data_IF_606517683094
#
_entry.id   IF_606517683094
#
_cell.length_a   1.000
_cell.length_b   1.000
_cell.length_c   1.000
_cell.angle_alpha   90.00
_cell.angle_beta   90.00
_cell.angle_gamma   90.00
#
_symmetry.space_group_name_H-M   'P 1'
#
loop_
_entity.id
_entity.type
_entity.pdbx_description
1 polymer ?
#
# COMPACT_ATOMS: atom_id res chain seq x y z
N UNK A 1 -7.75 -35.64 -2.57
CA UNK A 1 -8.09 -33.75 -3.08
C UNK A 1 -9.73 -33.82 -3.70
N UNK A 2 -10.80 -33.69 -2.96
CA UNK A 2 -11.86 -33.41 -3.69
C UNK A 2 -11.33 -32.15 -4.36
N UNK A 3 -11.30 -32.78 -6.19
CA UNK A 3 -12.00 -31.54 -7.30
C UNK A 3 -13.21 -30.80 -6.59
N UNK A 4 -12.86 -29.19 -5.97
CA UNK A 4 -14.39 -28.50 -5.99
C UNK A 4 -14.67 -27.90 -7.15
N UNK A 5 -15.74 -28.75 -7.65
CA UNK A 5 -16.32 -28.07 -8.71
C UNK A 5 -16.80 -26.59 -9.24
N UNK A 6 -15.74 -25.98 -9.89
CA UNK A 6 -16.42 -24.20 -9.79
C UNK A 6 -17.62 -24.07 -9.49
N UNK A 7 -18.11 -22.35 -9.06
CA UNK A 7 -19.24 -22.22 -9.31
C UNK A 7 -19.29 -22.12 -10.21
N UNK A 8 -20.57 -22.21 -10.89
CA UNK A 8 -21.16 -22.15 -12.03
C UNK A 8 -21.45 -20.66 -12.58
N UNK A 9 -21.46 -19.98 -11.12
CA UNK A 9 -22.05 -18.80 -11.09
C UNK A 9 -20.76 -17.67 -11.86
N UNK A 10 -21.55 -17.03 -12.71
CA UNK A 10 -20.74 -15.51 -13.36
C UNK A 10 -20.48 -14.28 -12.81
N UNK A 11 -19.92 -13.99 -11.67
CA UNK A 11 -20.06 -13.03 -11.70
C UNK A 11 -19.75 -11.42 -12.38
N UNK A 12 -20.57 -10.52 -12.14
CA UNK A 12 -20.15 -9.41 -13.00
C UNK A 12 -18.93 -8.40 -12.85
N UNK A 13 -18.15 -8.30 -11.41
CA UNK A 13 -17.20 -7.93 -10.59
C UNK A 13 -16.33 -8.59 -9.39
N UNK A 14 -15.36 -9.45 -9.41
CA UNK A 14 -14.78 -9.73 -8.86
C UNK A 14 -13.29 -8.75 -8.10
N UNK A 15 -13.43 -8.19 -6.91
CA UNK A 15 -12.25 -7.47 -6.61
C UNK A 15 -11.12 -8.66 -5.76
N UNK A 16 -10.31 -8.31 -5.79
CA UNK A 16 -8.71 -9.03 -5.09
C UNK A 16 -8.25 -7.74 -4.17
N UNK A 17 -8.72 -7.91 -2.68
CA UNK A 17 -7.87 -7.42 -1.63
C UNK A 17 -9.56 -6.40 -1.10
N UNK A 18 -9.72 -5.88 -0.22
CA UNK A 18 -10.61 -5.31 0.57
C UNK A 18 -10.07 -4.06 1.31
N UNK A 19 -9.47 -3.73 0.79
CA UNK A 19 -8.50 -2.54 1.04
C UNK A 19 -9.06 -1.19 0.80
N UNK A 20 -8.77 0.63 1.00
CA UNK A 20 -9.89 1.56 0.87
C UNK A 20 -10.05 1.75 -0.50
N UNK A 21 -8.88 1.50 -1.55
CA UNK A 21 -9.57 1.13 -2.83
C UNK A 21 -10.37 0.02 -3.27
N UNK A 22 -10.65 -0.81 -3.06
CA UNK A 22 -11.50 -1.78 -3.31
C UNK A 22 -12.94 -1.69 -2.86
N UNK A 23 -12.94 -1.22 -1.46
CA UNK A 23 -14.05 -0.80 -0.67
C UNK A 23 -14.50 0.10 -1.62
N UNK A 24 -14.28 1.61 -1.44
CA UNK A 24 -14.39 2.38 -2.51
C UNK A 24 -15.31 1.89 -3.46
N UNK A 25 -14.52 1.52 -4.57
CA UNK A 25 -14.78 0.67 -5.50
C UNK A 25 -15.88 -0.20 -5.68
N UNK A 26 -16.45 -1.07 -4.56
CA UNK A 26 -17.61 -1.89 -4.51
C UNK A 26 -18.55 -0.57 -3.69
N UNK A 27 -19.04 0.20 -3.29
CA UNK A 27 -19.63 1.47 -3.08
C UNK A 27 -19.94 1.80 -4.84
N UNK A 28 -19.10 2.10 -5.43
CA UNK A 28 -19.61 2.76 -6.87
C UNK A 28 -19.89 2.25 -7.57
N UNK A 29 -19.64 0.12 -8.15
CA UNK A 29 -20.29 -0.82 -8.67
C UNK A 29 -21.66 -0.92 -8.04
N UNK A 30 -21.81 -1.07 -6.80
CA UNK A 30 -23.28 -1.87 -6.08
C UNK A 30 -24.37 -0.63 -6.18
N UNK A 31 -23.46 0.60 -6.28
CA UNK A 31 -24.97 1.51 -6.31
C UNK A 31 -25.40 1.64 -7.85
N UNK A 32 -24.90 1.22 -8.67
CA UNK A 32 -25.45 0.53 -10.19
C UNK A 32 -25.83 -0.66 -10.71
N UNK A 33 -25.75 -1.64 -9.45
CA UNK A 33 -26.44 -3.13 -9.36
C UNK A 33 -24.96 -3.94 -10.35
N UNK A 34 -24.29 -3.59 -9.83
CA UNK A 34 -23.16 -4.27 -10.57
C UNK A 34 -22.63 -5.26 -9.36
N UNK A 35 -23.23 -6.62 -9.28
CA UNK A 35 -22.39 -7.59 -8.18
C UNK A 35 -21.39 -7.81 -8.34
N UNK A 36 -20.65 -7.16 -6.74
CA UNK A 36 -19.64 -7.52 -6.47
C UNK A 36 -19.17 -8.19 -5.37
N UNK A 37 -18.39 -8.93 -5.88
CA UNK A 37 -18.15 -10.07 -4.57
C UNK A 37 -15.65 -9.38 -4.64
N UNK A 38 -16.06 -8.98 -3.55
CA UNK A 38 -14.60 -8.75 -2.73
C UNK A 38 -13.80 -10.10 -1.94
N UNK A 39 -12.72 -10.19 -2.24
CA UNK A 39 -11.62 -11.18 -1.99
C UNK A 39 -10.81 -10.61 -0.84
N UNK A 40 -10.41 -11.07 0.39
CA UNK A 40 -9.11 -10.57 1.27
C UNK A 40 -8.80 -11.65 1.95
N UNK A 41 -7.88 -11.65 2.12
CA UNK A 41 -6.91 -12.74 2.77
C UNK A 41 -6.39 -12.32 4.38
N UNK A 42 -6.51 -11.31 4.33
CA UNK A 42 -5.95 -10.41 5.73
C UNK A 42 -7.13 -10.05 6.37
N UNK A 43 -6.97 -8.72 6.78
CA UNK A 43 -8.01 -7.85 7.85
C UNK A 43 -8.41 -6.47 6.57
N UNK A 44 -9.58 -6.55 6.50
CA UNK A 44 -10.22 -5.75 6.14
C UNK A 44 -10.20 -4.43 5.90
N UNK A 45 -9.97 -3.55 4.69
CA UNK A 45 -9.02 -2.07 5.40
C UNK A 45 -8.04 -2.15 5.21
N UNK A 46 -6.89 -3.50 4.82
CA UNK A 46 -5.59 -3.31 4.92
C UNK A 46 -4.74 -2.50 5.55
N UNK A 47 -3.67 -1.83 5.00
CA UNK A 47 -2.80 -0.98 5.73
C UNK A 47 -3.51 -0.08 7.00
N UNK A 48 -4.69 0.42 6.19
CA UNK A 48 -5.28 1.45 6.83
C UNK A 48 -5.67 1.16 8.17
N UNK A 49 -6.27 0.11 7.87
CA UNK A 49 -7.23 -0.62 9.41
C UNK A 49 -6.10 -0.68 10.84
N UNK A 50 -4.80 -1.29 10.29
CA UNK A 50 -4.03 -1.16 11.64
C UNK A 50 -2.92 0.25 11.35
N UNK A 51 -3.16 1.31 11.34
CA UNK A 51 -2.96 2.76 11.00
C UNK A 51 -3.39 3.40 12.67
N UNK A 52 -2.84 3.56 13.37
CA UNK A 52 -3.48 3.92 14.56
C UNK A 52 -4.24 5.09 14.75
N UNK A 53 -3.84 6.23 13.59
CA UNK A 53 -4.38 7.21 13.59
C UNK A 53 -4.19 8.04 12.02
N UNK A 54 -5.02 8.23 11.44
CA UNK A 54 -5.05 9.07 10.29
C UNK A 54 -5.95 10.73 10.13
N UNK A 55 -5.21 11.56 10.22
CA UNK A 55 -5.37 13.11 10.36
C UNK A 55 -5.56 13.35 8.51
N UNK A 56 -5.04 12.58 7.73
CA UNK A 56 -4.93 13.46 6.20
C UNK A 56 -6.26 12.95 5.53
N UNK A 57 -7.26 11.77 5.84
CA UNK A 57 -8.08 11.78 5.22
C UNK A 57 -9.23 12.89 4.76
N UNK A 58 -9.59 13.41 4.40
CA UNK A 58 -10.89 14.84 4.02
C UNK A 58 -12.30 13.84 4.43
N UNK A 59 -12.79 15.07 5.49
CA UNK A 59 -14.18 14.50 6.07
C UNK A 59 -14.05 14.14 7.36
N UNK A 60 -13.10 14.42 8.03
CA UNK A 60 -12.52 13.75 9.71
C UNK A 60 -11.38 15.20 9.88
N UNK A 61 -12.55 16.22 10.22
CA UNK A 61 -11.73 17.65 10.63
C UNK A 61 -10.82 17.17 12.08
N UNK A 62 -11.23 16.41 12.88
CA UNK A 62 -10.29 16.11 14.02
C UNK A 62 -9.35 14.67 14.07
N UNK A 63 -9.08 14.15 12.54
CA UNK A 63 -8.68 12.65 12.21
C UNK A 63 -9.53 11.76 12.85
N UNK A 64 -9.36 10.10 12.41
CA UNK A 64 -10.18 8.94 12.67
C UNK A 64 -8.90 8.19 12.93
N UNK A 65 -9.05 7.05 14.05
CA UNK A 65 -8.70 5.79 13.78
C UNK A 65 -8.43 5.12 12.78
N UNK A 66 -7.62 4.00 11.93
CA UNK A 66 -7.94 3.56 11.11
C UNK A 66 -8.55 2.94 10.97
N UNK A 67 -8.75 2.09 11.69
CA UNK A 67 -10.03 0.86 12.65
C UNK A 67 -11.35 0.94 12.19
N UNK A 68 -11.55 2.53 12.47
CA UNK A 68 -12.72 3.24 12.67
C UNK A 68 -13.35 3.40 11.09
N UNK A 69 -11.89 4.24 10.27
CA UNK A 69 -11.97 4.99 8.94
C UNK A 69 -11.94 3.70 8.10
N UNK A 70 -11.66 2.49 8.61
CA UNK A 70 -11.73 0.84 7.69
C UNK A 70 -12.63 0.46 7.55
N UNK A 71 -13.70 0.55 9.18
CA UNK A 71 -15.19 -0.27 9.24
C UNK A 71 -16.20 0.60 8.55
N UNK A 72 -15.86 1.62 8.57
CA UNK A 72 -16.93 3.26 7.73
C UNK A 72 -16.81 2.69 6.36
N UNK A 73 -15.65 2.36 5.54
CA UNK A 73 -15.76 2.17 4.32
C UNK A 73 -16.35 0.68 3.95
N UNK A 74 -16.12 -0.39 4.71
CA UNK A 74 -16.57 -1.79 4.98
C UNK A 74 -18.17 -1.77 5.22
N UNK A 75 -18.74 -1.04 6.03
CA UNK A 75 -20.09 -0.93 6.42
C UNK A 75 -21.18 0.05 5.15
N UNK A 76 -20.25 0.68 3.88
CA UNK A 76 -20.88 1.20 3.31
C UNK A 76 -21.22 0.58 2.22
N UNK A 77 -19.89 -0.21 1.72
CA UNK A 77 -19.87 -1.29 0.84
C UNK A 77 -20.97 -2.39 0.81
N UNK A 78 -20.66 -2.75 2.15
CA UNK A 78 -22.36 -3.60 2.19
C UNK A 78 -23.49 -3.45 2.57
N UNK A 79 -23.65 -1.84 2.62
CA UNK A 79 -25.05 -1.53 2.82
C UNK A 79 -25.52 -1.32 1.15
N UNK A 80 -24.75 -1.10 0.08
CA UNK A 80 -25.38 -0.99 -1.09
C UNK A 80 -24.82 -2.25 -1.53
N UNK A 81 -24.69 -3.73 -1.21
CA UNK A 81 -24.70 -5.35 -1.10
C UNK A 81 -23.68 -5.99 -2.18
N UNK A 82 -22.37 -4.97 -1.51
CA UNK A 82 -20.91 -6.21 -1.77
C UNK A 82 -20.83 -6.59 -1.01
N UNK A 83 -20.85 -7.96 -1.09
CA UNK A 83 -19.97 -8.85 -1.03
C UNK A 83 -18.67 -9.32 -0.26
N UNK A 84 -18.22 -9.40 0.65
CA UNK A 84 -17.02 -9.77 1.38
C UNK A 84 -17.07 -11.11 1.43
N UNK A 85 -15.37 -11.75 0.66
CA UNK A 85 -15.19 -13.22 1.70
C UNK A 85 -14.28 -13.07 2.04
N UNK A 86 -13.52 -14.03 3.37
CA UNK A 86 -12.11 -14.10 3.90
C UNK A 86 -11.40 -15.49 2.90
N UNK A 87 -10.62 -14.95 2.42
CA UNK A 87 -10.09 -15.90 1.67
C UNK A 87 -8.89 -15.22 0.36
N UNK A 88 -8.13 -16.00 -0.05
CA UNK A 88 -6.72 -15.63 -1.11
C UNK A 88 -7.19 -16.16 -2.24
N UNK A 89 -7.12 -14.85 -3.03
CA UNK A 89 -7.08 -15.27 -4.51
C UNK A 89 -5.38 -15.64 -4.98
N UNK A 90 -5.05 -17.13 -5.70
CA UNK A 90 -4.05 -17.37 -5.93
C UNK A 90 -3.26 -17.12 -7.48
N UNK A 91 -4.67 -17.07 -8.33
CA UNK A 91 -3.95 -17.00 -9.39
C UNK A 91 -5.40 -16.48 -10.23
N UNK A 92 -5.02 -15.53 -11.46
CA UNK A 92 -5.69 -15.36 -12.07
C UNK A 92 -5.51 -15.85 -13.64
N UNK A 93 -6.43 -16.63 -14.47
CA UNK A 93 -6.64 -17.07 -15.35
C UNK A 93 -7.22 -16.24 -16.68
N UNK A 94 -6.84 -15.88 -17.67
CA UNK A 94 -7.52 -15.19 -18.85
C UNK A 94 -8.21 -16.58 -19.72
N UNK A 95 -9.92 -17.01 -19.42
CA UNK A 95 -10.60 -17.69 -20.26
C UNK A 95 -11.34 -16.70 -21.75
N UNK A 96 -11.15 -15.51 -22.07
CA UNK A 96 -11.45 -14.99 -23.50
C UNK A 96 -12.68 -14.09 -22.64
N UNK A 97 -13.89 -15.17 -22.34
CA UNK A 97 -15.13 -14.13 -22.40
C UNK A 97 -14.64 -14.07 -21.00
N UNK A 98 -14.59 -14.16 -19.82
CA UNK A 98 -14.31 -14.12 -18.25
C UNK A 98 -13.20 -14.19 -18.27
N UNK A 99 -12.40 -14.32 -16.95
CA UNK A 99 -11.25 -14.27 -15.40
C UNK A 99 -11.61 -15.53 -15.17
N UNK A 100 -10.92 -16.06 -14.77
CA UNK A 100 -10.76 -17.08 -14.03
C UNK A 100 -10.36 -16.96 -12.46
N UNK A 101 -10.76 -17.16 -11.73
CA UNK A 101 -9.56 -16.46 -10.47
C UNK A 101 -9.63 -18.43 -9.37
N UNK A 102 -8.49 -18.71 -8.94
CA UNK A 102 -7.94 -19.35 -8.50
C UNK A 102 -7.93 -19.26 -6.45
N UNK A 103 -8.76 -19.40 -6.11
CA UNK A 103 -9.28 -19.11 -4.69
C UNK A 103 -8.99 -20.21 -3.83
N UNK A 104 -8.53 -19.92 -2.42
CA UNK A 104 -8.33 -21.10 -1.25
C UNK A 104 -9.99 -21.74 -1.11
N UNK A 105 -10.61 -21.14 -1.46
CA UNK A 105 -12.50 -21.66 -1.47
C UNK A 105 -12.85 -22.23 -2.88
N UNK A 106 -12.11 -22.39 -3.24
CA UNK A 106 -12.27 -22.99 -4.90
C UNK A 106 -12.66 -21.68 -6.16
N UNK A 107 -12.77 -22.29 -6.98
CA UNK A 107 -12.90 -21.48 -8.49
C UNK A 107 -13.68 -20.50 -8.79
N UNK A 108 -13.75 -18.90 -9.16
CA UNK A 108 -14.89 -18.25 -9.74
C UNK A 108 -14.64 -17.76 -10.62
N UNK A 109 -15.48 -17.23 -11.20
CA UNK A 109 -15.54 -17.09 -12.26
C UNK A 109 -15.71 -15.19 -12.58
N UNK A 110 -15.31 -14.65 -12.79
CA UNK A 110 -15.64 -13.15 -13.18
C UNK A 110 -15.71 -12.45 -14.55
N UNK A 111 -17.10 -11.14 -15.27
CA UNK A 111 -16.17 -10.49 -16.54
C UNK A 111 -15.38 -9.84 -16.51
N UNK A 112 -15.93 -9.01 -15.32
CA UNK A 112 -14.27 -7.95 -14.95
C UNK A 112 -13.94 -8.30 -13.41
N UNK A 113 -12.37 -7.58 -13.34
CA UNK A 113 -11.75 -8.15 -12.31
C UNK A 113 -10.85 -6.96 -11.87
N UNK A 114 -11.13 -6.65 -10.50
CA UNK A 114 -9.73 -5.29 -9.59
C UNK A 114 -8.98 -6.04 -9.16
N UNK A 115 -8.11 -5.62 -9.16
CA UNK A 115 -6.83 -6.19 -8.28
C UNK A 115 -6.14 -4.51 -7.76
N UNK A 116 -6.48 -4.96 -6.18
CA UNK A 116 -6.62 -4.02 -5.05
C UNK A 116 -5.78 -4.49 -3.92
N UNK A 117 -4.86 -5.09 -4.25
CA UNK A 117 -4.03 -5.96 -3.37
C UNK A 117 -3.13 -5.08 -2.36
N UNK A 118 -2.71 -3.93 -2.66
CA UNK A 118 -1.76 -2.93 -1.91
C UNK A 118 -0.74 -3.39 -2.39
N UNK A 119 0.09 -2.91 -1.63
CA UNK A 119 1.60 -3.20 -0.91
C UNK A 119 1.77 -3.46 0.48
N UNK A 120 2.75 -3.59 0.80
CA UNK A 120 3.44 -3.64 2.18
C UNK A 120 4.99 -2.79 2.01
N UNK A 121 5.08 -2.59 3.00
CA UNK A 121 6.32 -1.87 3.60
C UNK A 121 7.47 -3.07 3.85
N UNK A 122 8.66 -2.37 3.59
CA UNK A 122 9.73 -3.51 3.37
C UNK A 122 10.01 -3.53 4.61
N UNK A 123 10.62 -4.10 5.97
CA UNK A 123 10.75 -4.12 6.59
C UNK A 123 12.08 -4.52 6.87
N UNK A 124 13.22 -4.08 7.67
CA UNK A 124 14.54 -4.05 7.66
C UNK A 124 15.21 -5.14 8.63
N UNK A 125 13.78 -6.04 9.51
CA UNK A 125 14.20 -7.26 10.39
C UNK A 125 14.94 -7.09 11.66
N UNK A 126 15.07 -6.13 12.44
CA UNK A 126 15.91 -5.83 13.81
C UNK A 126 15.08 -6.06 14.98
N UNK A 127 15.10 -6.53 15.87
CA UNK A 127 14.48 -6.52 17.35
C UNK A 127 14.13 -4.75 17.40
N UNK A 128 12.59 -4.81 18.02
CA UNK A 128 12.11 -3.57 17.97
C UNK A 128 10.86 -3.21 17.10
N UNK A 129 11.21 -3.33 15.37
CA UNK A 129 10.53 -2.72 14.60
C UNK A 129 9.42 -2.83 14.81
N UNK A 130 8.97 -4.16 15.14
CA UNK A 130 7.62 -4.84 15.25
C UNK A 130 7.08 -4.24 16.31
N UNK A 131 7.52 -4.65 17.28
CA UNK A 131 6.97 -4.19 18.94
C UNK A 131 7.05 -2.66 18.76
N UNK A 132 7.70 -1.68 18.35
CA UNK A 132 7.54 -0.67 18.04
C UNK A 132 6.77 0.42 17.12
N UNK A 133 6.01 -0.90 16.14
CA UNK A 133 5.37 0.06 14.96
C UNK A 133 3.99 0.70 15.48
N UNK A 134 3.62 1.78 14.64
CA UNK A 134 2.60 3.31 15.58
C UNK A 134 2.98 3.67 16.80
N UNK A 135 4.34 3.32 17.19
CA UNK A 135 4.47 3.87 18.80
C UNK A 135 5.73 3.87 18.95
N UNK A 136 6.49 4.70 17.53
CA UNK A 136 8.12 5.49 17.37
C UNK A 136 8.27 4.51 16.32
N UNK A 137 8.50 3.45 15.72
CA UNK A 137 8.51 3.32 14.47
C UNK A 137 7.68 3.31 13.33
N UNK A 138 7.57 4.15 12.36
CA UNK A 138 6.81 4.52 10.77
C UNK A 138 7.26 4.18 9.55
N UNK A 139 6.37 4.36 8.46
CA UNK A 139 7.20 4.17 7.06
C UNK A 139 6.49 5.03 6.51
N UNK A 140 5.57 6.19 6.88
CA UNK A 140 5.15 6.63 6.27
C UNK A 140 5.54 8.58 6.75
N UNK A 141 6.20 9.07 5.99
CA UNK A 141 6.30 11.12 6.69
C UNK A 141 5.71 11.69 6.70
N UNK A 142 4.87 11.29 5.26
CA UNK A 142 3.62 12.16 5.23
C UNK A 142 2.29 12.19 6.05
N UNK A 143 2.29 10.83 6.63
CA UNK A 143 1.42 10.33 7.58
C UNK A 143 1.80 10.50 9.26
N UNK A 144 2.73 10.54 9.53
CA UNK A 144 3.71 10.66 11.06
C UNK A 144 4.76 11.36 11.37
N UNK A 145 4.85 12.86 9.95
CA UNK A 145 5.95 13.25 10.48
C UNK A 145 5.63 14.56 11.60
N UNK A 146 4.47 14.78 11.44
CA UNK A 146 3.63 16.32 12.05
C UNK A 146 4.09 15.80 13.64
N UNK A 147 3.45 14.26 13.87
CA UNK A 147 3.55 14.32 15.53
C UNK A 147 5.07 14.08 16.11
N UNK A 148 6.53 14.36 15.34
CA UNK A 148 7.61 14.50 15.60
C UNK A 148 8.18 16.26 15.83
N UNK A 149 6.95 17.10 15.92
CA UNK A 149 7.61 18.67 15.95
C UNK A 149 8.57 18.79 17.04
N UNK A 150 9.71 19.49 16.89
CA UNK A 150 10.79 19.89 17.53
C UNK A 150 11.46 18.70 18.54
N UNK A 151 11.35 17.68 17.47
CA UNK A 151 12.26 16.30 18.41
C UNK A 151 13.15 16.01 17.21
N UNK A 152 13.96 14.85 17.84
CA UNK A 152 15.19 14.11 17.03
C UNK A 152 14.30 12.85 16.38
N UNK A 153 14.90 12.62 14.83
CA UNK A 153 14.76 11.57 14.53
C UNK A 153 15.60 10.66 13.78
N UNK A 154 15.64 9.36 13.85
CA UNK A 154 16.30 8.42 12.95
C UNK A 154 15.47 8.40 11.58
N UNK A 155 16.47 8.22 10.50
CA UNK A 155 15.24 8.19 9.14
C UNK A 155 16.65 6.85 8.53
N UNK A 156 16.15 5.12 7.77
CA UNK A 156 16.91 4.66 7.83
C UNK A 156 16.36 4.29 6.27
N UNK A 157 17.59 4.52 5.44
CA UNK A 157 17.78 4.07 4.21
C UNK A 157 18.89 4.52 3.31
N UNK A 158 18.54 4.37 2.35
CA UNK A 158 19.48 5.30 1.30
C UNK A 158 19.08 5.55 -0.43
N UNK A 159 17.96 5.19 -0.48
CA UNK A 159 17.40 5.47 -1.79
C UNK A 159 16.77 6.67 -2.23
N UNK A 160 15.93 7.00 -2.79
CA UNK A 160 15.12 8.04 -3.54
C UNK A 160 14.43 8.32 -2.19
N UNK A 161 13.49 7.49 -1.71
CA UNK A 161 12.22 7.44 -0.88
C UNK A 161 13.14 7.87 0.43
N UNK A 162 13.94 7.44 1.00
CA UNK A 162 14.09 7.57 2.37
C UNK A 162 15.44 9.08 2.24
N UNK A 163 15.98 9.72 1.08
CA UNK A 163 16.56 10.95 1.13
C UNK A 163 15.12 11.63 0.96
N UNK A 164 14.41 11.52 -0.35
CA UNK A 164 13.40 12.74 0.06
C UNK A 164 12.60 12.50 1.32
N UNK A 165 12.02 11.73 1.85
CA UNK A 165 11.52 11.93 2.92
C UNK A 165 12.24 11.92 4.46
N UNK A 166 13.63 12.25 4.50
CA UNK A 166 14.39 12.79 5.18
C UNK A 166 14.27 14.22 5.08
N UNK A 167 14.12 14.47 4.04
CA UNK A 167 13.96 16.39 3.54
C UNK A 167 13.16 16.94 4.02
N UNK A 168 11.97 16.08 3.68
CA UNK A 168 10.47 16.30 4.10
C UNK A 168 10.36 16.57 5.50
N UNK A 169 10.95 15.04 6.49
CA UNK A 169 10.69 15.24 7.67
C UNK A 169 11.39 16.79 8.56
N UNK A 170 12.18 17.35 7.91
CA UNK A 170 13.15 18.23 8.34
C UNK A 170 11.96 19.66 8.71
N UNK A 171 10.70 19.54 8.01
CA UNK A 171 10.12 20.93 8.02
C UNK A 171 9.76 20.67 9.82
N UNK A 172 9.53 19.50 10.40
CA UNK A 172 9.07 19.10 11.63
C UNK A 172 10.11 19.29 12.67
N UNK A 173 10.80 18.53 12.53
CA UNK A 173 12.11 18.12 13.66
C UNK A 173 13.09 19.00 13.65
N UNK A 174 13.90 18.99 14.37
CA UNK A 174 15.36 19.67 15.01
C UNK A 174 16.00 18.75 14.13
N UNK A 175 16.65 17.76 14.11
CA UNK A 175 17.51 17.17 13.74
C UNK A 175 17.03 15.95 13.14
N UNK A 176 17.99 15.10 11.94
CA UNK A 176 17.52 13.96 11.56
C UNK A 176 19.03 13.25 11.48
N UNK A 177 19.28 12.07 12.11
CA UNK A 177 20.50 10.89 11.95
C UNK A 177 20.04 10.26 10.87
N UNK A 178 20.37 10.17 9.28
CA UNK A 178 20.16 9.48 8.07
C UNK A 178 21.12 8.27 8.26
N UNK A 179 20.55 7.15 8.52
CA UNK A 179 21.52 5.68 8.52
C UNK A 179 21.08 5.02 7.16
N UNK A 180 22.90 4.94 6.56
CA UNK A 180 22.62 4.50 5.58
C UNK A 180 23.85 3.35 5.23
N UNK A 181 22.87 1.99 5.09
CA UNK A 181 23.79 0.92 5.18
C UNK A 181 25.49 0.91 4.36
N UNK A 182 25.01 1.63 3.06
CA UNK A 182 26.49 1.43 2.52
C UNK A 182 26.25 3.28 1.69
N UNK A 183 25.68 3.09 0.77
CA UNK A 183 25.81 4.65 0.02
C UNK A 183 24.41 5.18 -0.37
N UNK A 184 24.97 5.95 -0.74
CA UNK A 184 23.20 6.79 -0.79
C UNK A 184 22.87 6.52 -2.62
N UNK A 185 21.99 5.85 -2.74
CA UNK A 185 22.10 5.67 -4.16
C UNK A 185 20.29 6.54 -4.50
N UNK A 186 20.35 7.81 -4.01
CA UNK A 186 18.78 8.67 -4.60
C UNK A 186 19.56 9.54 -5.56
N UNK A 187 18.69 10.08 -6.59
CA UNK A 187 19.22 10.61 -7.83
C UNK A 187 20.02 12.40 -7.41
N UNK A 188 20.90 12.35 -8.17
CA UNK A 188 21.46 13.75 -8.28
C UNK A 188 20.75 14.84 -7.93
N UNK A 189 19.78 15.26 -7.73
CA UNK A 189 18.94 16.31 -7.25
C UNK A 189 18.72 16.24 -6.10
N UNK A 190 18.24 14.77 -5.73
CA UNK A 190 17.95 14.61 -4.14
C UNK A 190 19.07 15.01 -3.23
N UNK A 191 20.59 14.43 -4.17
CA UNK A 191 21.64 14.46 -3.06
C UNK A 191 22.16 15.63 -2.97
N UNK A 192 21.87 16.76 -4.09
CA UNK A 192 22.40 17.68 -3.98
C UNK A 192 21.35 18.42 -2.44
N UNK A 193 19.86 18.28 -2.52
CA UNK A 193 18.70 18.81 -1.62
C UNK A 193 19.38 18.04 -0.25
N UNK A 194 20.21 16.77 -0.23
CA UNK A 194 20.46 16.37 0.82
C UNK A 194 21.48 17.60 1.18
N UNK A 195 22.47 17.38 0.87
CA UNK A 195 23.77 17.90 1.09
C UNK A 195 23.43 19.81 1.22
N UNK A 196 22.54 20.17 1.02
CA UNK A 196 21.92 21.73 1.86
C UNK A 196 21.63 21.58 2.79
N UNK A 197 20.54 20.21 3.16
CA UNK A 197 20.15 19.80 4.72
C UNK A 197 21.42 19.50 5.59
N UNK A 198 22.61 18.87 4.87
CA UNK A 198 23.23 18.91 5.81
C UNK A 198 24.43 20.22 6.32
N UNK A 199 24.53 21.23 5.06
CA UNK A 199 25.12 22.06 5.66
C UNK A 199 24.38 22.90 6.69
N UNK A 200 23.10 22.81 6.23
CA UNK A 200 22.01 23.66 7.51
C UNK A 200 21.91 22.72 9.00
N UNK A 201 23.00 22.10 8.68
CA UNK A 201 23.17 21.03 10.25
C UNK A 201 21.41 20.49 10.31
N UNK A 202 20.67 20.42 9.56
CA UNK A 202 19.19 19.85 9.84
C UNK A 202 19.56 18.31 9.48
N UNK A 203 20.22 18.13 8.36
CA UNK A 203 20.41 16.14 8.43
C UNK A 203 22.05 15.77 8.98
N UNK A 204 22.18 14.77 9.33
CA UNK A 204 23.01 14.04 9.68
C UNK A 204 23.43 12.88 8.87
N UNK A 205 24.84 12.57 8.10
CA UNK A 205 24.27 11.37 7.04
C UNK A 205 25.81 10.63 7.66
N UNK A 206 25.18 9.19 8.11
CA UNK A 206 26.07 8.08 8.40
C UNK A 206 25.92 7.01 7.75
N UNK A 207 27.04 7.21 6.79
CA UNK A 207 27.36 5.84 5.42
C UNK A 207 27.89 4.55 6.32
N UNK A 208 27.96 3.48 5.61
CA UNK A 208 28.59 2.15 6.20
C UNK A 208 27.49 1.75 7.54
N UNK A 209 26.55 2.37 7.94
CA UNK A 209 25.56 2.10 9.54
C UNK A 209 24.62 1.39 8.70
N UNK A 210 25.18 0.12 9.57
CA UNK A 210 23.60 -0.88 9.41
C UNK A 210 22.93 -1.04 11.04
N UNK A 211 21.36 -0.83 11.12
CA UNK A 211 20.64 -0.55 12.09
C UNK A 211 20.69 -2.31 12.84
N UNK A 212 20.89 -2.38 13.80
CA UNK A 212 20.91 -3.50 14.38
C UNK A 212 19.86 -3.75 15.63
N UNK A 213 19.10 -2.51 15.94
CA UNK A 213 17.90 -2.91 17.03
C UNK A 213 17.26 -1.85 17.35
N UNK A 214 16.11 -1.49 17.52
CA UNK A 214 15.68 -0.08 17.99
C UNK A 214 14.62 -0.92 19.35
N UNK A 215 15.35 0.37 20.65
CA UNK A 215 15.21 0.20 21.69
C UNK A 215 13.81 1.32 22.34
N UNK A 216 12.98 0.89 23.01
CA UNK A 216 11.95 2.07 23.77
C UNK A 216 12.24 1.72 25.11
N UNK A 217 11.32 2.27 25.55
CA UNK A 217 10.87 2.38 27.52
C UNK A 217 9.72 3.47 27.03
N UNK A 218 8.85 2.70 28.22
CA UNK A 218 7.77 3.49 28.67
C UNK A 218 6.54 3.25 27.06
N UNK A 219 7.26 2.00 26.41
CA UNK A 219 6.21 2.10 25.31
C UNK A 219 6.61 2.52 24.05
N UNK A 220 7.47 3.73 24.19
CA UNK A 220 8.37 4.63 22.84
C UNK A 220 9.48 4.24 22.70
N UNK A 221 9.89 4.66 21.34
CA UNK A 221 11.26 4.12 21.26
C UNK A 221 12.39 5.39 21.68
N UNK A 222 13.05 5.18 22.28
CA UNK A 222 14.18 6.12 22.88
C UNK A 222 15.71 6.20 21.74
N UNK A 223 16.00 4.97 21.37
CA UNK A 223 17.44 5.24 20.60
C UNK A 223 17.30 3.67 19.37
N UNK A 224 18.09 3.93 18.65
CA UNK A 224 18.78 2.91 17.67
C UNK A 224 19.88 2.48 18.13
N UNK A 225 20.17 1.10 17.69
CA UNK A 225 21.67 0.41 18.04
C UNK A 225 21.85 0.61 16.94
N UNK A 226 23.23 0.71 16.72
CA UNK A 226 23.69 0.55 14.93
C UNK A 226 24.92 0.13 14.96
N UNK A 227 25.31 -0.99 13.97
CA UNK A 227 27.25 -0.82 13.93
C UNK A 227 27.17 -0.05 12.29
N UNK A 228 28.35 0.98 12.60
CA UNK A 228 28.89 1.76 11.85
C UNK A 228 30.21 1.62 11.60
N UNK A 229 30.91 1.01 10.00
CA UNK A 229 32.08 0.85 9.97
C UNK A 229 32.88 -0.13 10.73
N UNK A 230 31.96 -1.34 10.82
CA UNK A 230 32.17 -2.20 11.87
C UNK A 230 32.32 -2.23 13.68
N UNK A 231 32.07 -0.91 14.16
CA UNK A 231 31.81 -0.65 15.48
C UNK A 231 30.47 -0.25 15.78
N UNK A 232 29.97 -1.06 17.13
CA UNK A 232 28.72 -0.59 17.65
C UNK A 232 28.82 1.01 18.48
N UNK A 233 27.53 1.55 17.46
CA UNK A 233 26.91 3.21 17.95
C UNK A 233 25.67 3.07 18.51
N UNK A 234 25.09 3.77 19.15
CA UNK A 234 24.08 4.08 19.42
C UNK A 234 23.48 5.39 19.05
N UNK A 235 22.29 5.70 18.61
CA UNK A 235 21.87 7.11 18.27
C UNK A 235 20.20 7.40 19.22
N UNK A 236 20.19 8.36 19.61
CA UNK A 236 19.38 8.82 20.50
C UNK A 236 18.25 9.54 19.92
N UNK A 237 16.90 8.94 19.97
CA UNK A 237 15.83 9.60 18.64
C UNK A 237 14.51 9.51 19.60
N UNK A 238 13.49 10.11 19.23
CA UNK A 238 12.19 9.78 19.50
C UNK A 238 11.53 9.19 18.54
N UNK A 239 12.12 9.26 17.58
CA UNK A 239 11.20 7.73 16.50
C UNK A 239 12.51 7.61 15.65
N UNK A 240 11.40 6.49 14.85
CA UNK A 240 12.45 6.33 13.78
C UNK A 240 11.68 5.64 12.25
N UNK A 241 12.11 6.12 11.27
CA UNK A 241 11.37 6.36 10.01
C UNK A 241 12.20 5.16 9.05
N UNK A 242 11.19 4.47 8.69
CA UNK A 242 12.34 3.18 7.67
C UNK A 242 11.41 3.32 6.11
N UNK A 243 13.16 3.74 5.62
CA UNK A 243 12.33 3.58 3.99
C UNK A 243 12.94 2.98 2.99
N UNK A 244 12.98 1.72 3.12
CA UNK A 244 14.06 0.46 2.37
C UNK A 244 13.15 -0.12 1.48
N UNK A 245 12.08 0.27 1.14
CA UNK A 245 11.38 0.26 -0.26
C UNK A 245 9.88 -0.56 0.07
N UNK A 246 9.21 -0.97 -0.94
CA UNK A 246 8.31 -1.38 -0.71
C UNK A 246 8.04 -2.71 -1.54
N UNK A 247 6.79 -3.50 -1.17
CA UNK A 247 6.41 -4.35 -1.63
C UNK A 247 5.46 -4.98 -2.27
N UNK A 248 4.58 -4.95 -3.52
CA UNK A 248 3.91 -5.06 -4.21
C UNK A 248 2.97 -6.24 -3.95
N UNK A 249 1.96 -6.33 -3.68
CA UNK A 249 1.03 -7.41 -3.39
C UNK A 249 0.57 -8.38 -4.71
N UNK A 250 1.82 -8.04 -5.21
CA UNK A 250 1.29 -9.25 -6.93
C UNK A 250 1.86 -10.53 -7.27
N UNK A 251 2.13 -11.50 -6.38
CA UNK A 251 2.99 -12.33 -5.97
C UNK A 251 2.34 -13.60 -6.75
N UNK A 252 0.40 -13.45 -6.63
CA UNK A 252 -0.10 -14.35 -7.54
C UNK A 252 -0.31 -14.03 -9.07
N UNK A 253 0.70 -13.22 -9.63
CA UNK A 253 0.56 -12.53 -11.23
C UNK A 253 1.64 -13.13 -11.90
N UNK A 254 2.44 -13.79 -11.13
CA UNK A 254 3.79 -14.30 -11.85
C UNK A 254 3.60 -14.92 -13.02
N UNK A 255 2.53 -15.67 -13.69
CA UNK A 255 1.88 -16.85 -14.64
C UNK A 255 0.95 -15.92 -15.75
N UNK A 256 0.74 -14.77 -15.02
CA UNK A 256 -0.09 -13.54 -16.54
C UNK A 256 0.41 -12.65 -17.12
N UNK A 257 -0.43 -12.53 -18.16
CA UNK A 257 0.10 -11.39 -19.09
C UNK A 257 -0.23 -10.03 -18.72
N UNK A 258 -0.14 -9.73 -17.30
CA UNK A 258 -0.02 -8.35 -17.23
C UNK A 258 1.23 -7.79 -16.85
N UNK A 259 1.29 -6.89 -17.00
CA UNK A 259 2.72 -5.90 -16.82
C UNK A 259 2.88 -5.69 -15.45
N UNK A 260 4.33 -6.08 -14.94
CA UNK A 260 4.51 -5.32 -13.87
C UNK A 260 6.02 -4.20 -14.03
N UNK A 261 5.97 -3.16 -13.29
CA UNK A 261 7.35 -2.55 -13.34
C UNK A 261 8.91 -3.18 -12.41
N UNK A 262 9.17 -2.75 -12.46
CA UNK A 262 11.13 -2.88 -12.20
C UNK A 262 10.76 -3.55 -10.58
N UNK A 263 10.02 -2.81 -10.00
CA UNK A 263 9.62 -3.15 -8.30
C UNK A 263 8.47 -4.47 -8.33
N UNK A 264 8.07 -4.50 -9.30
CA UNK A 264 7.03 -5.26 -9.11
C UNK A 264 4.92 -4.82 -9.15
N UNK A 265 5.22 -3.70 -9.37
CA UNK A 265 3.99 -3.06 -9.27
C UNK A 265 3.22 -2.78 -10.81
N UNK A 266 2.40 -3.13 -10.84
CA UNK A 266 0.84 -3.16 -11.80
C UNK A 266 1.04 -1.71 -12.39
N UNK A 267 1.65 -2.09 -14.22
CA UNK A 267 1.43 -1.28 -15.47
C UNK A 267 -0.01 -1.00 -15.93
N UNK A 268 -1.12 0.25 -15.69
CA UNK A 268 -2.05 0.62 -15.98
C UNK A 268 -1.88 1.74 -16.97
N UNK A 269 -2.73 1.45 -17.83
CA UNK A 269 -3.36 2.59 -18.91
C UNK A 269 -3.87 4.20 -17.91
N UNK A 270 -4.34 4.83 -18.26
CA UNK A 270 -5.14 6.18 -18.40
C UNK A 270 -6.39 5.79 -17.38
N UNK A 271 -6.98 4.68 -17.96
CA UNK A 271 -7.88 3.98 -17.66
C UNK A 271 -8.42 2.65 -16.24
N UNK A 272 -6.55 3.07 -15.68
CA UNK A 272 -6.99 2.07 -14.75
C UNK A 272 -6.52 0.32 -15.10
N UNK A 273 -6.91 0.30 -16.75
CA UNK A 273 -6.78 -1.40 -17.18
C UNK A 273 -5.41 -1.94 -17.29
N UNK A 274 -5.12 -2.92 -16.83
CA UNK A 274 -3.72 -3.59 -17.29
C UNK A 274 -4.29 -3.99 -18.44
N UNK A 275 -2.83 -4.60 -19.16
CA UNK A 275 -2.61 -5.86 -20.00
C UNK A 275 -3.44 -6.88 -20.76
N UNK A 276 -3.86 -7.34 -19.52
CA UNK A 276 -5.22 -8.15 -19.57
C UNK A 276 -6.76 -7.56 -19.85
N UNK A 277 -6.75 -7.45 -20.76
CA UNK A 277 -8.59 -6.88 -20.90
C UNK A 277 -9.31 -6.72 -20.22
N UNK A 278 -10.30 -6.15 -19.29
CA UNK A 278 -11.29 -6.80 -18.38
C UNK A 278 -10.98 -6.73 -17.00
N UNK A 279 -9.28 -6.76 -16.78
CA UNK A 279 -8.67 -6.80 -15.16
C UNK A 279 -8.01 -5.26 -15.48
N UNK A 280 -8.39 -4.69 -14.14
CA UNK A 280 -8.48 -3.05 -13.53
C UNK A 280 -7.26 -3.55 -12.37
N UNK A 281 -6.43 -2.29 -12.18
CA UNK A 281 -5.79 -2.30 -10.94
C UNK A 281 -5.93 -1.07 -10.56
N UNK A 282 -6.28 -0.54 -9.27
CA UNK A 282 -6.16 1.05 -8.62
C UNK A 282 -5.12 0.68 -6.93
N UNK A 283 -5.15 1.85 -6.48
CA UNK A 283 -4.42 1.68 -5.27
C UNK A 283 -3.06 1.53 -5.48
N UNK A 284 -2.34 1.08 -3.95
CA UNK A 284 -1.14 0.72 -4.17
C UNK A 284 -0.51 -0.31 -4.28
N UNK A 285 -1.41 -0.87 -5.24
CA UNK A 285 -0.72 -2.14 -5.70
C UNK A 285 -0.24 -1.53 -7.22
N UNK A 286 -0.59 -0.63 -7.73
CA UNK A 286 -0.75 0.18 -9.05
C UNK A 286 0.98 1.06 -9.26
N UNK A 287 2.07 1.11 -10.28
CA UNK A 287 3.13 1.37 -10.63
C UNK A 287 2.52 3.36 -10.66
N UNK A 288 3.37 3.93 -10.03
CA UNK A 288 3.17 5.68 -10.08
C UNK A 288 1.62 5.37 -9.31
N UNK A 289 1.41 5.06 -8.46
CA UNK A 289 0.44 5.19 -7.18
C UNK A 289 0.62 6.43 -6.24
N UNK A 290 -0.13 6.82 -5.63
CA UNK A 290 0.65 8.39 -4.66
C UNK A 290 0.99 7.63 -3.32
N UNK A 291 0.16 6.46 -2.75
CA UNK A 291 0.67 5.71 -1.89
C UNK A 291 -0.60 6.34 -0.71
N UNK A 292 -1.25 6.97 -0.90
CA UNK A 292 -2.52 7.86 0.32
C UNK A 292 -3.63 6.92 0.34
N UNK A 293 -4.61 6.88 1.59
CA UNK A 293 -6.13 6.62 1.68
C UNK A 293 -6.64 7.25 0.73
N UNK A 294 -6.77 8.61 0.82
CA UNK A 294 -7.44 9.15 0.00
C UNK A 294 -6.72 9.22 -1.55
N UNK A 295 -6.16 8.56 -2.23
CA UNK A 295 -5.87 8.85 -3.65
C UNK A 295 -6.07 7.46 -4.08
N UNK A 296 -6.06 6.50 -3.06
CA UNK A 296 -6.40 4.69 -3.52
C UNK A 296 -8.08 4.84 -3.19
N UNK A 297 -8.52 5.57 -2.61
CA UNK A 297 -10.17 5.74 -2.30
C UNK A 297 -10.63 6.35 -4.09
N UNK A 298 -10.00 7.81 -4.10
CA UNK A 298 -10.40 7.98 -5.42
C UNK A 298 -9.61 7.05 -7.09
N UNK A 299 -9.00 6.61 -6.89
CA UNK A 299 -8.29 5.48 -7.62
C UNK A 299 -9.41 4.29 -8.18
N UNK A 300 -10.15 4.10 -6.55
CA UNK A 300 -11.13 2.72 -6.69
C UNK A 300 -12.51 3.20 -7.67
N UNK A 301 -12.78 4.71 -6.91
CA UNK A 301 -14.18 5.37 -7.55
C UNK A 301 -14.27 5.32 -9.28
N UNK A 302 -12.69 5.99 -9.54
CA UNK A 302 -12.28 5.93 -10.84
C UNK A 302 -11.97 4.06 -11.78
N UNK A 303 -11.56 3.20 -11.01
CA UNK A 303 -11.69 1.95 -11.36
C UNK A 303 -13.13 1.18 -11.46
N UNK A 304 -13.87 1.61 -10.64
CA UNK A 304 -15.88 1.50 -10.91
C UNK A 304 -16.02 1.78 -12.01
N UNK A 305 -15.77 3.05 -12.58
CA UNK A 305 -16.51 3.45 -13.52
C UNK A 305 -16.18 2.98 -14.42
N UNK A 306 -14.52 2.97 -14.99
CA UNK A 306 -14.07 2.16 -16.23
C UNK A 306 -14.59 0.65 -15.99
N UNK A 307 -14.30 -0.23 -15.13
CA UNK A 307 -15.63 -1.41 -15.36
C UNK A 307 -17.15 -1.51 -16.26
N UNK A 308 -17.75 -0.17 -14.97
CA UNK A 308 -19.17 -0.19 -15.74
C UNK A 308 -19.26 0.10 -17.25
N UNK A 309 -17.83 0.55 -18.03
CA UNK A 309 -17.95 1.14 -19.07
C UNK A 309 -17.76 0.13 -20.27
N UNK A 310 -17.06 -0.78 -19.13
CA UNK A 310 -16.32 -2.13 -20.05
C UNK A 310 -17.23 -2.99 -20.03
N UNK A 311 -18.33 -3.10 -18.78
CA UNK A 311 -19.31 -4.21 -18.93
C UNK A 311 -20.44 -3.80 -19.94
N UNK A 312 -21.03 -2.31 -20.18
CA UNK A 312 -21.71 -2.20 -21.03
C UNK A 312 -21.39 -2.30 -22.38
N UNK A 313 -19.67 -2.30 -22.94
CA UNK A 313 -19.37 -2.57 -23.96
C UNK A 313 -19.53 -3.96 -24.38
N UNK A 314 -19.43 -4.99 -23.17
CA UNK A 314 -19.54 -6.27 -23.73
C UNK A 314 -20.59 -6.81 -23.46
N UNK A 315 -21.89 -5.88 -23.20
CA UNK A 315 -23.32 -6.65 -23.44
C UNK A 315 -23.42 -5.94 -24.95
N UNK A 316 -23.10 -5.04 -25.60
CA UNK A 316 -23.58 -4.84 -27.24
C UNK A 316 -22.72 -5.00 -27.91
N UNK A 317 -21.80 -6.08 -27.58
CA UNK A 317 -20.88 -6.88 -28.49
C UNK A 317 -21.57 -8.49 -28.25
N UNK A 318 -21.86 -8.69 -27.72
CA UNK A 318 -23.23 -10.18 -27.95
C UNK A 318 -24.40 -9.77 -28.16
N UNK A 319 -24.61 -10.70 -29.65
CA UNK A 319 -25.74 -10.62 -30.73
C UNK A 319 -26.97 -11.56 -29.57
N UNK A 320 -28.00 -10.86 -29.41
CA UNK A 320 -28.85 -10.91 -28.63
C UNK A 320 -29.61 -12.03 -30.13
N UNK A 321 -29.68 -13.02 -30.43
CA UNK A 321 -30.54 -14.09 -30.39
C UNK A 321 -31.84 -14.45 -29.94
#
# INVERSE_FOLDING_TARGET
>A
MQETTPSDKLHDVVMIGAGPSALAAAVYTTREDIETVLFEKGIIGGLAAITDWVDNYPGFPKGISGLDLAQNLEAQAERFGAKIRLGEVERIEDKGEYKLLKTTDGDVRAKAVLIATGSDYKKIGVPGEEEYYGRGVHYCATCDGAFYRDKKLVVVGGGNSAVQEAIFLTRFTTHIDLLVRSEIRASEVLQHELDRMVEEGKITVHLNTATDEIVGENNRVTKVKATKDGEKTEFITDGVFVFVGLLPNTGFLKSTKIDLDEVGFIKTDASLQTAMRGVFASGDVRSGATMQVASAVGEGATAALKIREYLEGHHKATPSW
#
